data_IF_524715962495
#
_entry.id   IF_524715962495
#
_cell.length_a   1.000
_cell.length_b   1.000
_cell.length_c   1.000
_cell.angle_alpha   90.00
_cell.angle_beta   90.00
_cell.angle_gamma   90.00
#
_symmetry.space_group_name_H-M   'P 1'
#
loop_
_entity.id
_entity.type
_entity.pdbx_description
1 polymer ?
#
# COMPACT_ATOMS: atom_id res chain seq x y z
N UNK A 1 -0.82 15.36 5.35
CA UNK A 1 -1.99 14.85 4.89
C UNK A 1 -1.84 13.06 5.45
N UNK A 2 -2.49 12.41 6.13
CA UNK A 2 -2.62 11.57 7.06
C UNK A 2 -2.97 10.13 6.02
N UNK A 3 -1.57 8.91 6.39
CA UNK A 3 -2.35 7.69 5.49
C UNK A 3 -2.48 6.68 6.59
N UNK A 4 -3.20 5.82 6.05
CA UNK A 4 -3.66 4.26 6.96
C UNK A 4 -3.51 3.69 5.59
N UNK A 5 -2.12 3.16 6.06
CA UNK A 5 -2.35 1.45 4.80
C UNK A 5 -2.66 0.50 5.75
N UNK A 6 -3.28 -0.80 5.25
CA UNK A 6 -4.20 -1.73 5.52
C UNK A 6 -3.20 -2.37 4.89
N UNK A 7 -3.00 -3.60 5.74
CA UNK A 7 -1.60 -4.60 5.57
C UNK A 7 -2.58 -5.63 5.10
N UNK A 8 -2.52 -7.13 4.42
CA UNK A 8 -2.84 -8.34 4.50
C UNK A 8 -3.35 -8.92 5.51
N UNK A 9 -3.02 -8.93 7.32
CA UNK A 9 -3.05 -9.79 7.64
C UNK A 9 -3.69 -8.91 9.18
N UNK A 10 -4.26 -8.33 8.50
CA UNK A 10 -5.71 -7.17 9.38
C UNK A 10 -4.73 -6.34 10.53
N UNK A 11 -3.86 -5.90 9.99
CA UNK A 11 -2.75 -4.92 10.92
C UNK A 11 -2.79 -3.46 9.68
N UNK A 12 -2.74 -2.60 10.50
CA UNK A 12 -2.13 -1.26 9.95
C UNK A 12 -1.01 -0.52 10.30
N UNK A 13 -0.61 0.61 9.63
CA UNK A 13 0.70 1.62 10.02
C UNK A 13 -0.03 2.60 9.08
N UNK A 14 0.69 3.83 9.90
CA UNK A 14 0.16 4.81 9.99
C UNK A 14 1.31 5.59 9.30
N UNK A 15 0.83 6.65 8.38
CA UNK A 15 2.05 7.43 7.76
C UNK A 15 1.98 9.14 7.49
N UNK A 16 2.37 9.64 7.80
CA UNK A 16 2.28 11.85 7.76
C UNK A 16 3.04 11.65 5.77
N UNK A 17 3.79 11.04 5.53
CA UNK A 17 4.31 10.70 4.21
C UNK A 17 3.95 9.95 2.94
N UNK A 18 3.90 10.59 1.91
CA UNK A 18 3.35 9.71 0.78
C UNK A 18 4.06 8.80 0.42
N UNK A 19 5.53 9.28 -0.11
CA UNK A 19 6.60 8.76 -0.30
C UNK A 19 7.14 7.12 0.69
N UNK A 20 6.67 7.54 2.15
CA UNK A 20 7.06 6.32 3.27
C UNK A 20 6.18 5.63 2.65
N UNK A 21 4.68 5.41 2.25
CA UNK A 21 3.63 4.48 2.17
C UNK A 21 4.10 3.90 0.76
N UNK A 22 4.42 4.59 -0.20
CA UNK A 22 4.92 4.30 -1.67
C UNK A 22 6.01 2.97 -1.27
N UNK A 23 6.79 3.29 -0.60
CA UNK A 23 8.07 2.31 -0.22
C UNK A 23 7.37 1.26 0.75
N UNK A 24 7.16 1.05 1.36
CA UNK A 24 6.70 0.00 2.36
C UNK A 24 5.44 -0.73 1.30
N UNK A 25 4.61 -0.19 0.88
CA UNK A 25 3.71 -1.22 -0.46
C UNK A 25 4.34 -1.62 -1.33
N UNK A 26 5.57 -1.35 -2.17
CA UNK A 26 6.17 -1.61 -2.90
C UNK A 26 7.05 -3.11 -2.01
N UNK A 27 7.51 -2.44 -1.12
CA UNK A 27 8.42 -3.45 -0.25
C UNK A 27 7.89 -5.33 -0.29
N UNK A 28 6.58 -4.62 0.15
CA UNK A 28 5.72 -5.72 0.56
C UNK A 28 4.69 -6.21 -1.06
N UNK A 29 4.56 -5.93 -1.94
CA UNK A 29 4.59 -6.69 -3.16
C UNK A 29 6.20 -7.27 -3.44
N UNK A 30 6.99 -6.63 -3.16
CA UNK A 30 8.24 -7.18 -4.18
C UNK A 30 8.60 -8.57 -3.22
N UNK A 31 8.40 -8.43 -1.32
CA UNK A 31 8.49 -9.32 -1.02
C UNK A 31 7.40 -10.90 -1.48
N UNK A 32 6.11 -10.60 -1.80
CA UNK A 32 5.25 -11.74 -2.43
C UNK A 32 6.09 -12.11 -3.87
N UNK A 33 6.57 -11.34 -4.98
CA UNK A 33 7.10 -11.49 -5.81
C UNK A 33 7.77 -12.43 -5.87
N UNK A 34 8.98 -12.72 -4.82
CA UNK A 34 10.10 -13.18 -4.05
C UNK A 34 9.73 -14.60 -3.88
N UNK A 35 8.95 -14.52 -3.11
CA UNK A 35 8.24 -15.65 -2.71
C UNK A 35 7.87 -16.52 -3.52
N UNK A 36 6.70 -16.02 -4.58
CA UNK A 36 6.37 -16.18 -5.95
C UNK A 36 7.47 -16.96 -6.55
N UNK A 37 8.49 -16.15 -6.79
CA UNK A 37 9.43 -17.00 -7.97
C UNK A 37 10.11 -17.56 -7.39
N UNK A 38 10.54 -18.07 -5.33
CA UNK A 38 10.89 -19.15 -5.30
C UNK A 38 10.42 -20.53 -5.51
N UNK A 39 9.13 -20.36 -5.16
CA UNK A 39 7.96 -21.48 -5.20
C UNK A 39 7.80 -21.85 -6.54
N UNK A 40 8.42 -21.06 -7.76
CA UNK A 40 8.54 -21.65 -8.85
C UNK A 40 9.80 -22.32 -9.26
N UNK A 41 10.43 -22.08 -8.09
CA UNK A 41 12.08 -22.54 -8.13
C UNK A 41 12.98 -21.26 -9.22
N UNK A 42 12.30 -20.15 -9.49
CA UNK A 42 13.37 -19.90 -9.98
C UNK A 42 14.25 -18.42 -8.71
N UNK A 43 14.93 -17.84 -9.55
CA UNK A 43 15.93 -16.73 -8.60
C UNK A 43 14.92 -15.20 -9.73
N UNK A 44 14.26 -14.52 -8.41
CA UNK A 44 14.34 -13.21 -8.93
C UNK A 44 14.55 -12.46 -9.68
N UNK A 45 16.06 -12.42 -10.02
CA UNK A 45 17.53 -11.69 -10.22
C UNK A 45 17.10 -12.14 -11.55
N UNK A 46 17.14 -13.54 -11.83
CA UNK A 46 17.57 -14.19 -12.73
C UNK A 46 16.38 -14.27 -14.10
N UNK A 47 15.19 -13.35 -13.35
CA UNK A 47 13.79 -13.67 -14.54
C UNK A 47 13.65 -12.70 -15.50
N UNK A 48 13.37 -12.87 -16.85
CA UNK A 48 13.42 -12.26 -17.68
C UNK A 48 11.90 -10.31 -16.95
N UNK A 49 12.09 -9.65 -17.62
CA UNK A 49 10.80 -8.42 -17.54
C UNK A 49 9.42 -8.87 -17.97
N UNK A 50 9.49 -10.25 -18.84
CA UNK A 50 7.76 -10.76 -18.92
C UNK A 50 7.55 -11.96 -17.71
N UNK A 51 8.45 -12.43 -17.27
CA UNK A 51 7.92 -13.48 -15.85
C UNK A 51 7.97 -12.69 -15.03
N UNK A 52 8.73 -11.51 -14.33
CA UNK A 52 8.55 -10.50 -13.95
C UNK A 52 6.82 -10.09 -13.65
N UNK A 53 6.52 -9.34 -14.88
CA UNK A 53 5.18 -9.14 -14.97
C UNK A 53 4.12 -9.90 -14.94
N UNK A 54 4.49 -11.58 -15.20
CA UNK A 54 3.30 -11.91 -14.76
C UNK A 54 3.32 -12.25 -13.32
N UNK A 55 4.58 -12.48 -12.37
CA UNK A 55 4.24 -12.59 -11.25
C UNK A 55 3.60 -11.97 -10.68
N UNK A 56 3.72 -10.66 -10.51
CA UNK A 56 2.86 -9.20 -10.40
C UNK A 56 1.59 -9.35 -10.48
N UNK A 57 1.08 -10.33 -11.63
CA UNK A 57 -0.26 -10.14 -11.79
C UNK A 57 -0.87 -11.63 -10.98
N UNK A 58 0.30 -12.73 -11.00
CA UNK A 58 -0.19 -13.72 -10.14
C UNK A 58 -0.27 -13.29 -8.57
N UNK A 59 0.39 -12.92 -8.11
CA UNK A 59 1.02 -12.43 -6.86
C UNK A 59 -0.73 -11.14 -6.48
N UNK A 60 -0.42 -10.26 -7.46
CA UNK A 60 -1.61 -9.13 -7.08
C UNK A 60 -3.23 -9.41 -6.84
N UNK A 61 -3.24 -10.75 -7.91
CA UNK A 61 -4.88 -11.80 -7.76
C UNK A 61 -5.12 -13.05 -6.62
N UNK A 62 -3.81 -13.26 -6.16
CA UNK A 62 -3.89 -14.36 -5.09
C UNK A 62 -3.31 -13.56 -3.94
N UNK A 63 -2.80 -12.25 -3.35
CA UNK A 63 -2.56 -12.08 -2.38
C UNK A 63 -3.17 -10.62 -2.37
N UNK A 64 -4.06 -10.16 -1.06
CA UNK A 64 -4.41 -8.46 -1.30
C UNK A 64 -3.27 -8.40 -0.88
N UNK A 65 -2.52 -6.82 -1.61
CA UNK A 65 -1.59 -6.25 -1.48
C UNK A 65 -1.90 -5.05 -0.77
N UNK A 66 -1.09 -4.01 -0.33
CA UNK A 66 -1.66 -3.17 0.15
C UNK A 66 -2.59 -1.74 -0.25
N UNK A 67 -3.87 -2.04 1.52
CA UNK A 67 -4.75 -0.91 0.90
C UNK A 67 -4.53 0.46 1.80
N UNK A 68 -4.45 1.66 0.75
CA UNK A 68 -4.00 2.55 1.57
C UNK A 68 -5.63 3.25 1.47
N UNK A 69 -5.42 4.04 2.48
CA UNK A 69 -7.07 5.26 3.05
C UNK A 69 -6.11 6.72 3.11
N UNK A 70 -6.58 7.64 3.18
CA UNK A 70 -6.66 8.88 4.01
C UNK A 70 -7.25 8.73 4.78
N UNK A 71 -6.95 8.94 6.30
CA UNK A 71 -7.35 9.60 7.38
C UNK A 71 -8.67 10.04 7.71
N UNK A 72 -8.91 11.26 7.05
CA UNK A 72 -9.69 12.20 6.77
C UNK A 72 -11.17 11.71 5.75
N UNK A 73 -10.88 10.46 5.22
CA UNK A 73 -11.86 9.76 4.50
C UNK A 73 -12.72 8.67 5.58
N UNK A 74 -11.68 8.03 5.79
CA UNK A 74 -12.10 7.06 7.13
C UNK A 74 -12.81 7.49 8.24
N UNK A 75 -12.32 8.98 8.84
CA UNK A 75 -13.11 9.99 9.97
C UNK A 75 -14.47 10.20 9.61
N UNK A 76 -14.67 10.56 8.26
CA UNK A 76 -15.64 10.90 7.31
C UNK A 76 -17.02 9.69 6.91
N UNK A 77 -15.86 8.84 6.86
CA UNK A 77 -17.36 7.40 6.69
C UNK A 77 -17.50 7.26 8.33
N UNK A 78 -16.94 6.73 9.19
CA UNK A 78 -17.23 6.75 10.90
C UNK A 78 -18.43 7.65 11.31
N UNK A 79 -18.21 9.04 10.85
CA UNK A 79 -19.58 10.12 10.74
C UNK A 79 -20.92 9.56 10.25
N UNK A 80 -20.83 9.24 8.65
CA UNK A 80 -22.23 9.23 8.23
C UNK A 80 -21.96 7.66 8.56
N UNK A 81 -21.85 6.72 9.22
CA UNK A 81 -22.16 5.65 9.59
C UNK A 81 -22.89 5.36 11.15
N UNK A 82 -23.00 6.74 11.75
CA UNK A 82 -23.38 6.99 13.03
C UNK A 82 -22.60 6.51 14.48
N UNK A 83 -21.17 6.06 13.80
CA UNK A 83 -20.44 6.23 14.83
C UNK A 83 -20.40 6.93 15.72
N UNK A 84 -20.21 6.59 17.70
CA UNK A 84 -20.40 7.50 18.37
C UNK A 84 -19.04 8.30 18.27
N UNK A 85 -18.79 9.40 19.10
CA UNK A 85 -17.65 10.36 19.18
C UNK A 85 -16.70 9.74 19.90
N UNK A 86 -16.71 8.99 20.87
CA UNK A 86 -15.95 8.17 22.09
C UNK A 86 -15.09 7.33 21.19
N UNK A 87 -16.00 6.44 20.00
CA UNK A 87 -14.89 5.72 18.69
C UNK A 87 -14.73 5.95 17.79
N UNK A 88 -14.67 7.30 17.52
CA UNK A 88 -14.30 7.86 16.46
C UNK A 88 -12.93 8.93 17.12
N UNK A 89 -12.95 9.30 17.95
CA UNK A 89 -11.68 9.79 18.93
C UNK A 89 -10.68 8.91 19.03
N UNK A 90 -11.15 7.72 19.54
CA UNK A 90 -10.15 6.56 19.72
C UNK A 90 -9.59 6.06 18.12
N UNK A 91 -10.24 5.74 17.17
CA UNK A 91 -9.87 5.59 15.59
C UNK A 91 -8.68 6.81 15.38
N UNK A 92 -9.04 7.84 15.64
CA UNK A 92 -8.22 9.35 15.31
C UNK A 92 -6.81 9.13 16.11
N UNK A 93 -6.95 8.90 17.54
CA UNK A 93 -5.99 8.51 18.39
C UNK A 93 -5.01 7.38 17.78
N UNK A 94 -5.62 6.42 17.20
CA UNK A 94 -4.81 5.03 16.54
C UNK A 94 -4.25 6.16 15.39
N UNK A 95 -4.96 6.64 14.48
CA UNK A 95 -4.65 6.95 13.15
C UNK A 95 -3.59 8.25 13.36
N UNK A 96 -3.15 8.49 14.77
CA UNK A 96 -2.05 9.50 15.00
C UNK A 96 -1.09 9.20 15.76
N UNK A 97 -0.73 7.50 16.01
CA UNK A 97 0.20 7.05 16.24
C UNK A 97 0.94 6.81 15.11
N UNK A 98 2.49 7.63 15.31
CA UNK A 98 3.79 7.09 14.55
C UNK A 98 4.15 5.46 15.27
N UNK A 99 3.83 4.79 13.99
CA UNK A 99 4.12 3.26 14.30
C UNK A 99 5.28 3.02 13.55
N UNK A 100 6.08 2.68 13.24
CA UNK A 100 7.39 2.27 12.95
C UNK A 100 7.14 0.18 12.88
N UNK A 101 6.11 -0.57 13.05
CA UNK A 101 5.44 -1.91 13.39
C UNK A 101 4.52 -1.51 13.34
N UNK A 102 3.53 -2.74 12.03
CA UNK A 102 2.37 -3.38 12.05
C UNK A 102 1.30 -3.05 13.38
N UNK A 103 0.12 -2.65 13.25
CA UNK A 103 -0.25 -2.52 14.86
C UNK A 103 -1.63 -2.96 14.35
N UNK A 104 -2.26 -4.39 15.47
CA UNK A 104 -3.64 -4.55 14.68
C UNK A 104 -4.62 -3.69 14.97
N UNK A 105 -6.00 -3.88 14.25
CA UNK A 105 -6.90 -2.71 14.41
C UNK A 105 -8.46 -3.36 14.84
N UNK A 106 -9.00 -3.05 15.69
CA UNK A 106 -10.39 -3.43 15.88
C UNK A 106 -11.40 -3.77 14.58
N UNK A 107 -11.87 -4.37 14.73
CA UNK A 107 -13.17 -5.20 13.69
C UNK A 107 -14.11 -4.08 13.00
N UNK A 108 -13.89 -3.43 14.00
CA UNK A 108 -15.54 -2.25 13.69
C UNK A 108 -14.87 -1.73 12.22
N UNK A 109 -13.36 -1.26 11.91
CA UNK A 109 -13.00 -0.46 10.89
C UNK A 109 -13.37 -1.29 10.08
N UNK A 110 -13.19 -2.84 10.03
CA UNK A 110 -13.38 -3.21 8.25
C UNK A 110 -14.65 -2.90 7.62
N UNK A 111 -15.78 -2.92 8.56
CA UNK A 111 -16.87 -2.26 8.16
C UNK A 111 -17.08 -0.50 7.62
N UNK A 112 -16.13 -0.10 8.43
CA UNK A 112 -15.78 1.41 7.75
C UNK A 112 -14.96 1.49 6.05
N UNK A 113 -13.81 0.54 6.32
CA UNK A 113 -12.69 0.53 4.95
C UNK A 113 -13.84 -0.10 4.07
N UNK A 114 -14.89 -0.87 3.73
CA UNK A 114 -15.65 -0.96 2.85
C UNK A 114 -16.47 -0.16 2.46
N UNK A 115 -16.73 0.69 2.76
CA UNK A 115 -17.48 2.10 2.40
C UNK A 115 -16.49 3.00 1.87
N UNK A 116 -15.14 3.12 2.17
CA UNK A 116 -14.38 4.10 1.78
C UNK A 116 -13.29 3.55 0.56
N UNK A 117 -13.41 4.32 -0.32
CA UNK A 117 -12.73 4.16 -1.53
C UNK A 117 -11.01 4.45 -1.36
N UNK A 118 -10.38 3.10 -1.77
CA UNK A 118 -8.75 3.48 -1.46
C UNK A 118 -8.50 4.33 -2.46
N UNK A 119 -7.06 4.22 -1.55
CA UNK A 119 -6.08 5.52 -2.50
C UNK A 119 -5.39 4.69 -3.24
N UNK A 120 -5.22 4.85 -5.11
CA UNK A 120 -4.62 4.06 -5.67
C UNK A 120 -2.77 4.65 -5.38
N UNK A 121 -2.05 3.71 -5.08
CA UNK A 121 -0.10 4.16 -4.80
C UNK A 121 -0.15 4.78 -5.82
N UNK A 122 -0.24 5.09 -7.12
CA UNK A 122 -0.07 5.64 -8.22
C UNK A 122 -0.12 6.87 -8.12
N UNK A 123 -1.43 7.44 -7.27
CA UNK A 123 -2.22 8.85 -7.41
C UNK A 123 -1.18 9.18 -6.55
N UNK A 124 -0.49 8.44 -5.06
CA UNK A 124 0.35 9.10 -4.03
C UNK A 124 1.76 8.98 -4.31
N UNK A 125 2.29 8.32 -5.24
CA UNK A 125 3.65 8.20 -4.96
C UNK A 125 4.58 9.07 -6.09
N UNK A 126 3.47 10.05 -7.18
CA UNK A 126 4.23 10.73 -7.65
C UNK A 126 4.62 10.31 -9.14
N UNK A 127 5.28 9.14 -8.86
CA UNK A 127 6.04 8.06 -9.70
C UNK A 127 4.88 7.62 -10.74
N UNK A 128 4.59 8.00 -11.59
CA UNK A 128 4.61 7.89 -13.05
C UNK A 128 5.38 7.93 -13.32
N UNK A 129 6.13 6.35 -13.58
CA UNK A 129 7.52 6.21 -14.34
C UNK A 129 7.79 7.41 -15.43
N UNK A 130 9.03 8.06 -14.67
CA UNK A 130 9.65 9.22 -15.68
C UNK A 130 10.20 8.06 -15.50
N UNK A 131 10.51 7.53 -16.57
CA UNK A 131 11.51 6.70 -17.29
C UNK A 131 11.62 8.05 -18.74
N UNK A 132 13.19 8.30 -17.69
CA UNK A 132 14.20 9.22 -18.67
C UNK A 132 14.30 8.47 -19.91
N UNK A 133 13.28 8.61 -21.05
CA UNK A 133 14.15 7.95 -22.24
C UNK A 133 15.26 8.34 -22.40
N UNK A 134 16.21 7.68 -22.16
CA UNK A 134 17.61 7.49 -22.45
C UNK A 134 17.36 7.43 -24.00
N UNK A 135 17.43 8.41 -24.22
CA UNK A 135 17.15 8.56 -25.97
C UNK A 135 17.91 10.00 -25.90
N UNK A 136 19.27 9.63 -26.65
CA UNK A 136 19.91 10.27 -27.70
C UNK A 136 20.61 11.64 -26.65
N UNK A 137 21.91 11.33 -26.60
CA UNK A 137 23.02 12.10 -26.76
C UNK A 137 24.33 10.90 -26.08
N UNK A 138 24.64 10.44 -26.92
CA UNK A 138 26.52 9.95 -26.55
C UNK A 138 26.98 9.35 -27.72
N UNK A 139 26.89 9.84 -28.73
CA UNK A 139 28.24 9.68 -29.84
C UNK A 139 28.42 11.01 -30.55
N UNK A 140 29.44 11.08 -29.36
CA UNK A 140 30.69 11.58 -30.19
C UNK A 140 31.84 10.83 -29.38
N UNK A 141 32.50 10.41 -30.04
CA UNK A 141 34.00 10.23 -30.19
C UNK A 141 34.57 9.02 -31.25
#
# INVERSE_FOLDING_TARGET
>A
MKYVVVLPNETLMCFDNASQVANVCMEIENNYVEDYAKDQQLEFQDMTPTEIGFAYNVVGTEQLGCVVYETREILQAMREEGVDSETIIGAKDLFNMDTNKPIAYPSFLDDVFTQVTPVPISSISGNVYTMQNVGKDDYDY
#
